data_IF_399273687737
#
_entry.id   IF_399273687737
#
_cell.length_a   1.000
_cell.length_b   1.000
_cell.length_c   1.000
_cell.angle_alpha   90.00
_cell.angle_beta   90.00
_cell.angle_gamma   90.00
#
_symmetry.space_group_name_H-M   'P 1'
#
loop_
_entity.id
_entity.type
_entity.pdbx_description
1 polymer ?
#
# COMPACT_ATOMS: atom_id res chain seq x y z
N UNK A 1 8.89 -1.00 -10.71
CA UNK A 1 10.74 -1.13 -10.41
C UNK A 1 11.16 -0.58 -10.34
N UNK A 2 11.35 1.27 -11.40
CA UNK A 2 12.08 2.75 -11.05
C UNK A 2 12.05 3.15 -9.47
N UNK A 3 10.69 3.07 -9.00
CA UNK A 3 10.68 3.31 -7.86
C UNK A 3 11.85 2.64 -6.71
N UNK A 4 12.20 1.30 -7.10
CA UNK A 4 12.96 0.45 -5.97
C UNK A 4 14.19 0.63 -6.45
N UNK A 5 14.51 1.02 -7.60
CA UNK A 5 15.85 1.64 -8.13
C UNK A 5 16.40 2.98 -6.75
N UNK A 6 15.60 3.97 -6.76
CA UNK A 6 15.55 4.88 -6.22
C UNK A 6 15.80 4.72 -4.65
N UNK A 7 14.82 3.93 -4.12
CA UNK A 7 14.55 3.41 -2.76
C UNK A 7 15.69 2.52 -2.15
N UNK A 8 16.30 1.61 -2.65
CA UNK A 8 17.09 0.72 -2.32
C UNK A 8 18.53 0.75 -2.71
N UNK A 9 19.47 1.93 -2.39
CA UNK A 9 21.00 1.58 -2.91
C UNK A 9 21.49 0.54 -2.56
N UNK A 10 22.32 0.06 -3.58
CA UNK A 10 23.44 -0.62 -3.66
C UNK A 10 24.04 -0.82 -2.11
N UNK A 11 24.82 -0.12 -1.78
CA UNK A 11 25.19 0.13 -0.26
C UNK A 11 24.67 -0.85 0.97
N UNK A 12 23.31 -1.12 0.91
CA UNK A 12 22.90 -1.76 1.80
C UNK A 12 22.28 -2.96 1.58
N UNK A 13 22.56 -3.61 0.58
CA UNK A 13 22.42 -4.89 -0.11
C UNK A 13 23.90 -5.74 -0.05
N UNK A 14 24.17 -6.98 0.78
CA UNK A 14 24.98 -8.11 0.19
C UNK A 14 25.63 -7.97 -1.23
N UNK A 15 25.90 -7.83 -1.86
CA UNK A 15 26.27 -8.67 -3.23
C UNK A 15 25.86 -10.14 -3.42
N UNK A 16 25.14 -10.74 -3.39
CA UNK A 16 24.79 -12.07 -3.74
C UNK A 16 25.36 -12.40 -5.06
N UNK A 17 26.13 -13.05 -5.13
CA UNK A 17 27.26 -13.28 -6.04
C UNK A 17 26.76 -14.63 -7.02
N UNK A 18 26.57 -13.56 -7.96
CA UNK A 18 25.97 -14.53 -9.49
C UNK A 18 27.26 -14.60 -10.08
N UNK A 19 27.08 -16.05 -10.22
CA UNK A 19 27.84 -16.84 -10.70
C UNK A 19 27.86 -16.38 -12.45
N UNK A 20 29.31 -15.87 -12.97
CA UNK A 20 29.51 -15.10 -14.32
C UNK A 20 29.81 -16.57 -15.14
N UNK A 21 28.92 -16.61 -15.41
CA UNK A 21 29.26 -18.05 -16.82
C UNK A 21 27.73 -18.20 -17.49
N UNK A 22 27.60 -16.93 -18.39
CA UNK A 22 26.78 -17.51 -19.50
C UNK A 22 27.31 -15.99 -20.65
N UNK A 23 27.67 -15.29 -21.55
CA UNK A 23 27.91 -14.33 -22.39
C UNK A 23 26.93 -14.68 -23.86
N UNK A 24 25.66 -14.50 -23.92
CA UNK A 24 24.69 -13.91 -24.68
C UNK A 24 23.64 -13.45 -24.05
N UNK A 25 23.26 -12.81 -22.70
CA UNK A 25 21.94 -12.29 -23.12
C UNK A 25 22.11 -10.76 -22.39
N UNK A 26 21.02 -9.90 -23.52
CA UNK A 26 20.91 -8.62 -22.95
C UNK A 26 20.51 -8.28 -21.52
N UNK A 27 20.97 -8.63 -20.65
CA UNK A 27 20.25 -8.49 -19.46
C UNK A 27 19.60 -7.11 -19.31
N UNK A 28 18.39 -7.34 -19.06
CA UNK A 28 17.33 -6.70 -18.76
C UNK A 28 17.73 -5.53 -17.59
N UNK A 29 17.93 -4.13 -18.02
CA UNK A 29 18.95 -3.56 -16.74
C UNK A 29 18.27 -3.61 -15.17
N UNK A 30 17.29 -3.87 -15.35
CA UNK A 30 16.06 -3.61 -14.34
C UNK A 30 16.08 -4.95 -13.10
N UNK A 31 17.11 -5.96 -13.89
CA UNK A 31 16.75 -7.22 -12.87
C UNK A 31 17.93 -7.17 -11.76
N UNK A 32 18.86 -6.42 -11.71
CA UNK A 32 19.93 -5.99 -11.36
C UNK A 32 19.50 -4.61 -10.30
N UNK A 33 18.56 -4.54 -10.42
CA UNK A 33 17.92 -3.00 -9.51
C UNK A 33 17.79 -3.82 -7.96
N UNK A 34 18.27 -2.85 -7.02
CA UNK A 34 17.62 -2.89 -5.65
C UNK A 34 16.09 -3.51 -5.13
N UNK A 35 16.30 -4.68 -4.47
CA UNK A 35 14.68 -5.15 -3.87
C UNK A 35 14.94 -5.53 -2.47
N UNK A 36 13.32 -5.22 -2.42
CA UNK A 36 12.76 -5.32 -0.97
C UNK A 36 13.33 -6.24 -0.13
N UNK A 37 14.30 -5.80 1.03
CA UNK A 37 14.71 -7.33 1.88
C UNK A 37 13.46 -8.30 2.23
N UNK A 38 12.70 -7.20 2.67
CA UNK A 38 11.29 -8.41 2.78
C UNK A 38 10.50 -8.88 1.98
N UNK A 39 10.79 -8.80 0.62
CA UNK A 39 10.19 -8.98 -0.28
C UNK A 39 8.72 -7.93 -0.85
N UNK A 40 8.09 -8.24 -1.67
CA UNK A 40 6.43 -7.63 -1.71
C UNK A 40 5.53 -8.04 -1.27
N UNK A 41 4.20 -7.26 -0.76
CA UNK A 41 3.34 -7.81 -0.79
C UNK A 41 1.99 -7.28 -1.71
N UNK A 42 1.15 -7.63 -2.40
CA UNK A 42 0.23 -7.10 -3.18
C UNK A 42 -1.03 -6.98 -2.50
N UNK A 43 -1.71 -6.16 -1.92
CA UNK A 43 -3.12 -6.07 -1.25
C UNK A 43 -4.04 -6.17 -2.13
N UNK A 44 -4.97 -7.29 -1.91
CA UNK A 44 -6.51 -7.36 -2.83
C UNK A 44 -5.85 -7.38 -4.17
N UNK A 45 -4.93 -8.38 -4.34
CA UNK A 45 -4.62 -8.42 -5.97
C UNK A 45 -5.19 -8.68 -6.89
N UNK A 46 -6.47 -8.91 -6.66
CA UNK A 46 -7.23 -9.18 -8.13
C UNK A 46 -7.37 -10.11 -8.70
N UNK A 47 -6.69 -10.03 -10.07
CA UNK A 47 -6.79 -11.21 -11.13
C UNK A 47 -4.95 -11.66 -11.17
N UNK A 48 -4.43 -11.21 -10.26
CA UNK A 48 -3.03 -11.62 -9.79
C UNK A 48 -1.70 -11.03 -10.68
N UNK A 49 -2.32 -9.87 -12.21
CA UNK A 49 -0.92 -9.68 -13.01
C UNK A 49 0.09 -9.19 -12.19
N UNK A 50 -0.17 -8.12 -11.39
CA UNK A 50 0.72 -7.35 -10.93
C UNK A 50 1.86 -8.44 -10.14
N UNK A 51 1.05 -9.04 -9.38
CA UNK A 51 1.92 -10.33 -8.47
C UNK A 51 2.95 -11.89 -9.51
N UNK A 52 2.35 -11.53 -10.64
CA UNK A 52 2.40 -12.52 -11.54
C UNK A 52 4.10 -11.52 -12.56
N UNK A 53 4.16 -10.39 -12.56
CA UNK A 53 5.29 -9.94 -13.19
C UNK A 53 6.06 -9.58 -12.48
N UNK A 54 5.62 -9.16 -10.83
CA UNK A 54 6.93 -9.76 -9.92
C UNK A 54 7.47 -10.87 -9.54
N UNK A 55 6.83 -11.77 -9.68
CA UNK A 55 7.07 -12.98 -9.21
C UNK A 55 8.19 -13.47 -10.87
N UNK A 56 7.69 -12.97 -11.92
CA UNK A 56 8.18 -13.50 -13.06
C UNK A 56 9.71 -12.99 -13.66
N UNK A 57 9.74 -11.57 -12.96
CA UNK A 57 11.13 -10.92 -13.03
C UNK A 57 11.85 -11.21 -12.00
N UNK A 58 11.57 -12.17 -10.92
CA UNK A 58 12.23 -12.83 -9.90
C UNK A 58 12.34 -12.47 -8.36
N UNK A 59 11.32 -11.15 -8.27
CA UNK A 59 11.33 -10.40 -7.10
C UNK A 59 10.78 -11.76 -6.17
N UNK A 60 10.89 -11.71 -4.89
CA UNK A 60 10.39 -12.68 -3.92
C UNK A 60 9.08 -11.68 -3.18
N UNK A 61 8.06 -12.43 -2.81
CA UNK A 61 6.67 -11.64 -2.50
C UNK A 61 6.00 -12.60 -2.44
N UNK A 62 4.61 -11.70 -2.83
CA UNK A 62 3.41 -12.80 -2.84
C UNK A 62 1.78 -11.89 -3.06
N UNK A 63 1.12 -12.19 -3.51
CA UNK A 63 -0.32 -11.41 -3.26
C UNK A 63 -1.54 -12.04 -3.20
N UNK A 64 -2.54 -11.11 -2.34
CA UNK A 64 -3.45 -12.51 -1.46
C UNK A 64 -4.42 -11.45 -2.12
N UNK A 65 -6.01 -12.29 -2.11
CA UNK A 65 -7.37 -11.75 -2.26
C UNK A 65 -8.19 -12.36 -1.03
N UNK A 66 -9.58 -11.67 -1.01
CA UNK A 66 -10.74 -12.32 -0.47
C UNK A 66 -10.95 -13.76 -1.30
N UNK A 67 -10.87 -13.76 -2.87
CA UNK A 67 -11.37 -15.00 -3.26
C UNK A 67 -10.04 -14.83 -5.08
N UNK A 68 -10.04 -16.15 -4.82
CA UNK A 68 -9.29 -16.91 -6.22
C UNK A 68 -9.81 -16.02 -7.25
N UNK A 69 -9.53 -15.83 -8.30
CA UNK A 69 -9.55 -15.73 -9.53
C UNK A 69 -9.37 -16.64 -10.60
N UNK A 70 -10.14 -16.76 -11.74
CA UNK A 70 -9.98 -17.91 -13.00
C UNK A 70 -8.75 -17.76 -13.29
N UNK A 71 -8.51 -15.70 -13.48
CA UNK A 71 -7.35 -16.13 -14.03
C UNK A 71 -6.13 -17.09 -13.15
N UNK A 72 -6.12 -17.03 -11.68
CA UNK A 72 -5.02 -17.77 -11.43
C UNK A 72 -4.56 -19.04 -11.56
N UNK A 73 -5.50 -19.50 -12.28
CA UNK A 73 -5.30 -21.20 -12.69
C UNK A 73 -4.09 -21.57 -13.94
N UNK A 74 -4.50 -20.05 -14.66
CA UNK A 74 -3.34 -19.85 -15.93
C UNK A 74 -2.12 -19.19 -15.45
N UNK A 75 -1.77 -19.34 -14.46
CA UNK A 75 -0.21 -18.75 -14.53
C UNK A 75 0.39 -19.63 -13.89
N UNK A 76 2.05 -19.72 -14.33
CA UNK A 76 2.64 -20.61 -13.98
C UNK A 76 2.89 -21.35 -12.29
N UNK A 77 3.22 -22.88 -11.99
CA UNK A 77 3.10 -22.80 -10.75
C UNK A 77 4.05 -21.95 -9.79
N UNK A 78 4.97 -21.59 -10.24
CA UNK A 78 6.00 -20.49 -9.40
C UNK A 78 4.77 -19.53 -8.52
N UNK A 79 3.74 -18.43 -9.78
CA UNK A 79 3.24 -17.99 -9.57
C UNK A 79 1.85 -18.31 -8.62
N UNK A 80 1.30 -19.43 -9.13
CA UNK A 80 0.48 -19.80 -8.16
C UNK A 80 0.24 -20.04 -7.16
N UNK A 81 1.60 -20.53 -6.58
CA UNK A 81 2.10 -20.41 -4.95
C UNK A 81 2.37 -19.42 -4.24
N UNK A 82 2.19 -18.16 -5.03
CA UNK A 82 2.18 -16.85 -4.43
C UNK A 82 1.39 -15.98 -4.33
N UNK A 83 -0.16 -16.94 -4.65
CA UNK A 83 -1.20 -15.82 -5.17
C UNK A 83 -2.01 -16.47 -3.63
N UNK A 84 -2.46 -16.57 -2.72
CA UNK A 84 -3.12 -16.76 -1.49
C UNK A 84 -4.23 -16.17 -1.37
N UNK A 85 -5.40 -16.74 -1.03
CA UNK A 85 -6.72 -16.43 -0.69
C UNK A 85 -6.79 -16.67 0.70
N UNK A 86 -6.85 -14.94 1.35
CA UNK A 86 -7.03 -14.58 2.44
C UNK A 86 -7.82 -13.67 2.72
N UNK A 87 -8.72 -13.72 3.68
CA UNK A 87 -9.19 -12.28 3.97
C UNK A 87 -7.92 -11.12 5.48
N UNK A 88 -7.76 -10.15 5.08
CA UNK A 88 -7.01 -9.34 6.09
C UNK A 88 -7.74 -8.34 6.78
N UNK A 89 -7.59 -8.73 8.44
CA UNK A 89 -8.00 -7.88 9.25
C UNK A 89 -7.01 -7.21 9.55
N UNK A 90 -7.52 -5.69 9.15
CA UNK A 90 -6.21 -4.78 9.49
C UNK A 90 -5.75 -4.47 10.60
N UNK A 91 -6.83 -5.01 11.96
CA UNK A 91 -6.95 -4.83 13.29
C UNK A 91 -5.88 -6.15 14.27
N UNK A 92 -5.62 -7.13 13.18
CA UNK A 92 -5.52 -8.53 14.00
C UNK A 92 -4.00 -8.54 14.42
N UNK A 93 -3.41 -9.17 15.27
CA UNK A 93 -2.44 -8.94 16.34
C UNK A 93 -1.31 -9.84 15.10
N UNK A 94 -1.92 -10.71 14.87
CA UNK A 94 -1.04 -11.62 13.82
C UNK A 94 -0.57 -11.05 12.44
N UNK A 95 -0.62 -10.08 12.09
CA UNK A 95 -0.30 -9.54 10.29
C UNK A 95 0.84 -10.21 9.93
N UNK A 96 1.61 -10.19 10.73
CA UNK A 96 3.54 -10.41 10.31
C UNK A 96 3.61 -11.84 9.86
N UNK A 97 2.28 -12.52 10.31
CA UNK A 97 2.37 -14.04 9.44
C UNK A 97 2.00 -13.75 8.36
N UNK A 98 1.20 -13.12 7.61
CA UNK A 98 0.59 -11.97 5.76
C UNK A 98 1.60 -11.30 5.59
N UNK A 99 2.32 -10.19 6.46
CA UNK A 99 2.81 -9.87 5.74
C UNK A 99 4.30 -9.13 6.34
N UNK A 100 4.81 -9.85 5.88
CA UNK A 100 6.53 -9.91 6.46
C UNK A 100 6.89 -8.09 6.81
N UNK A 101 7.46 -8.51 7.79
CA UNK A 101 8.62 -7.24 8.41
C UNK A 101 9.51 -6.89 6.77
N UNK A 102 10.00 -5.23 6.72
CA UNK A 102 10.87 -4.81 5.59
C UNK A 102 10.13 -5.38 4.38
N UNK A 103 9.10 -5.67 4.55
CA UNK A 103 8.63 -5.83 2.59
C UNK A 103 7.85 -4.71 2.29
N UNK A 104 7.80 -4.72 0.80
CA UNK A 104 7.37 -3.37 0.31
C UNK A 104 5.76 -3.83 0.29
N UNK A 105 4.82 -3.03 0.37
CA UNK A 105 3.54 -2.93 0.55
C UNK A 105 2.85 -2.20 -0.53
N UNK A 106 1.77 -2.82 -1.39
CA UNK A 106 1.64 -2.39 -2.60
C UNK A 106 0.07 -2.55 -2.47
N UNK A 107 -0.53 -1.62 -2.81
CA UNK A 107 -2.46 -1.22 -2.80
C UNK A 107 -2.65 -1.06 -3.90
N UNK A 108 -3.20 -1.71 -4.65
CA UNK A 108 -3.02 -1.63 -6.40
C UNK A 108 -4.91 -1.36 -6.57
N UNK A 109 -5.94 -0.36 -6.54
CA UNK A 109 -6.73 -0.49 -6.64
C UNK A 109 -7.50 -1.25 -5.49
N UNK A 110 -6.85 -1.15 -4.13
CA UNK A 110 -7.31 -1.95 -2.88
C UNK A 110 -8.46 -1.63 -2.40
N UNK A 111 -9.53 -0.88 -3.05
CA UNK A 111 -10.55 -0.67 -2.35
C UNK A 111 -10.57 -0.36 -1.19
N UNK A 112 -11.44 -1.05 0.15
CA UNK A 112 -11.59 -0.80 1.22
C UNK A 112 -10.42 -0.81 2.11
N UNK A 113 -9.50 -1.85 1.51
CA UNK A 113 -7.88 -1.48 2.50
C UNK A 113 -6.89 -0.37 1.99
N UNK A 114 -7.08 0.47 0.33
CA UNK A 114 -6.63 1.82 0.51
C UNK A 114 -6.15 2.52 1.42
N UNK A 115 -6.72 3.31 2.75
CA UNK A 115 -6.66 3.70 3.49
C UNK A 115 -5.81 2.82 4.49
N UNK A 116 -5.96 2.06 4.98
CA UNK A 116 -5.45 1.07 5.56
C UNK A 116 -3.52 0.95 5.04
N UNK A 117 -3.57 1.23 3.90
CA UNK A 117 -2.35 0.79 3.42
C UNK A 117 -1.17 1.26 4.31
N UNK A 118 -1.04 3.04 4.23
CA UNK A 118 -0.12 3.54 5.41
C UNK A 118 -0.06 2.90 6.78
N UNK A 119 -1.07 2.36 7.10
CA UNK A 119 -1.21 2.16 8.57
C UNK A 119 -0.50 0.67 8.99
N UNK A 120 -0.72 0.01 7.98
CA UNK A 120 -0.10 -1.54 7.97
C UNK A 120 1.35 -1.44 7.55
N UNK A 121 1.80 -0.63 6.82
CA UNK A 121 2.98 -0.45 6.38
C UNK A 121 4.08 -0.31 7.33
N UNK A 122 3.10 0.84 8.44
CA UNK A 122 3.88 1.40 9.68
C UNK A 122 3.82 0.17 10.78
N UNK A 123 2.77 -0.39 11.09
CA UNK A 123 2.55 -1.66 11.81
C UNK A 123 3.15 -2.90 11.50
N UNK A 124 3.57 -3.02 10.62
CA UNK A 124 4.55 -4.07 10.13
C UNK A 124 5.80 -3.97 10.06
N UNK A 125 6.42 -2.48 10.18
CA UNK A 125 7.61 -2.07 9.61
C UNK A 125 8.01 -2.13 8.25
N UNK A 126 7.26 -2.01 7.12
CA UNK A 126 7.49 -2.09 5.55
C UNK A 126 8.52 -1.34 5.68
N UNK A 127 9.43 -1.40 4.24
CA UNK A 127 10.17 -0.57 4.19
C UNK A 127 9.96 0.57 3.37
N UNK A 128 8.61 0.51 2.51
CA UNK A 128 7.82 1.67 1.95
C UNK A 128 6.59 0.54 1.31
N UNK A 129 6.05 1.31 0.76
CA UNK A 129 4.66 1.39 0.66
C UNK A 129 4.33 1.91 -0.88
N UNK A 130 3.34 1.47 -2.04
CA UNK A 130 2.74 2.02 -3.32
C UNK A 130 1.02 1.91 -2.51
N UNK A 131 0.40 3.27 -3.11
CA UNK A 131 -0.89 3.05 -3.06
C UNK A 131 -1.85 3.79 -4.73
N UNK A 132 -2.44 2.71 -4.96
CA UNK A 132 -2.89 3.45 -6.06
C UNK A 132 -4.86 3.41 -5.92
N UNK A 133 -4.60 4.98 -5.58
CA UNK A 133 -6.65 4.71 -4.75
C UNK A 133 -7.53 4.91 -6.18
N UNK A 134 -8.56 3.77 -5.92
CA UNK A 134 -9.44 3.96 -7.38
C UNK A 134 -10.63 4.72 -6.12
N UNK A 135 -11.46 3.92 -5.43
CA UNK A 135 -12.45 3.88 -4.94
C UNK A 135 -12.50 4.79 -3.37
N UNK A 136 -13.37 5.74 -3.41
CA UNK A 136 -12.88 6.41 -1.88
C UNK A 136 -13.47 6.19 -0.72
N UNK A 137 -12.57 5.26 -0.14
CA UNK A 137 -12.90 4.42 1.35
C UNK A 137 -12.56 5.45 2.29
N UNK A 138 -13.06 5.86 3.94
CA UNK A 138 -12.66 6.00 4.95
C UNK A 138 -12.09 4.66 5.47
N UNK A 139 -11.25 4.71 6.94
CA UNK A 139 -11.14 3.33 7.78
C UNK A 139 -12.33 2.82 7.84
N UNK A 140 -13.63 3.18 8.12
CA UNK A 140 -14.43 2.05 8.50
C UNK A 140 -15.69 2.18 7.18
N UNK A 141 -15.97 3.23 6.19
CA UNK A 141 -17.09 3.25 5.66
C UNK A 141 -16.23 4.14 4.39
N UNK A 142 -17.48 4.60 3.24
CA UNK A 142 -17.13 4.97 2.68
C UNK A 142 -16.67 6.63 3.07
N UNK A 143 -15.84 6.90 1.61
CA UNK A 143 -14.80 8.62 2.32
C UNK A 143 -16.44 9.58 2.54
N UNK A 144 -16.27 10.46 3.54
CA UNK A 144 -16.96 12.01 3.68
C UNK A 144 -16.18 12.79 3.95
N UNK A 145 -16.43 13.55 3.04
CA UNK A 145 -15.29 14.93 2.93
C UNK A 145 -16.00 16.20 4.38
N UNK A 146 -16.76 15.89 4.90
CA UNK A 146 -17.30 16.21 6.34
C UNK A 146 -16.97 15.57 7.61
N UNK A 147 -16.68 14.26 7.58
CA UNK A 147 -16.21 13.41 8.33
C UNK A 147 -14.63 13.34 8.19
N UNK A 148 -14.52 13.02 7.72
CA UNK A 148 -12.77 12.32 7.17
C UNK A 148 -11.81 13.87 6.49
N UNK A 149 -11.83 14.28 7.69
CA UNK A 149 -10.89 15.17 7.54
C UNK A 149 -9.21 15.14 7.43
N UNK A 150 -8.78 15.66 6.63
CA UNK A 150 -7.29 15.81 6.96
C UNK A 150 -6.81 15.69 7.97
N UNK A 151 -5.44 14.50 8.70
CA UNK A 151 -4.72 14.39 9.47
C UNK A 151 -3.94 15.37 10.40
N UNK A 152 -3.14 16.33 9.30
CA UNK A 152 -2.77 17.10 9.53
C UNK A 152 -2.12 18.00 8.19
N UNK A 153 -1.73 19.03 8.09
CA UNK A 153 -1.65 20.47 6.79
C UNK A 153 -0.63 19.32 5.67
N UNK A 154 -1.23 19.65 4.41
CA UNK A 154 -0.80 19.07 3.31
C UNK A 154 0.02 19.88 2.84
N UNK A 155 0.91 19.70 1.92
CA UNK A 155 1.64 20.97 0.96
C UNK A 155 0.97 20.54 -0.38
N UNK A 156 0.18 20.76 -0.96
CA UNK A 156 -0.66 19.93 -2.28
C UNK A 156 0.03 20.57 -3.43
N UNK A 157 1.03 21.81 -3.04
CA UNK A 157 1.51 22.43 -4.28
C UNK A 157 2.87 21.28 -4.34
N UNK A 158 3.50 21.18 -3.49
CA UNK A 158 4.81 20.24 -3.72
C UNK A 158 4.29 18.97 -3.86
N UNK A 159 2.98 18.06 -3.31
CA UNK A 159 3.03 17.01 -3.34
C UNK A 159 2.34 16.85 -5.10
N UNK A 160 1.95 18.10 -5.76
CA UNK A 160 1.15 17.92 -6.66
C UNK A 160 -0.58 17.78 -6.89
N UNK A 161 -1.08 17.43 -5.52
CA UNK A 161 -2.09 16.98 -5.86
C UNK A 161 -3.54 17.58 -6.40
N UNK A 162 -3.34 18.53 -6.43
CA UNK A 162 -3.88 19.64 -7.52
C UNK A 162 -4.49 19.21 -9.10
N UNK A 163 -3.94 18.36 -9.88
CA UNK A 163 -3.44 18.09 -10.79
C UNK A 163 -4.23 18.91 -11.97
N UNK A 164 -3.62 19.28 -12.79
CA UNK A 164 -4.52 20.14 -14.35
C UNK A 164 -5.46 19.56 -14.60
N UNK A 165 -6.48 20.41 -14.52
CA UNK A 165 -7.58 19.95 -15.14
C UNK A 165 -8.76 19.32 -13.94
N UNK A 166 -8.93 18.03 -13.43
CA UNK A 166 -9.61 18.62 -12.08
C UNK A 166 -9.59 19.78 -11.18
N UNK A 167 -10.90 20.15 -11.10
CA UNK A 167 -11.17 21.41 -9.88
C UNK A 167 -10.77 20.71 -8.86
N UNK A 168 -10.27 21.59 -8.22
CA UNK A 168 -9.47 21.35 -6.75
C UNK A 168 -10.03 20.95 -5.30
N UNK A 169 -11.70 21.17 -5.67
CA UNK A 169 -13.35 20.64 -5.02
C UNK A 169 -13.65 19.23 -5.36
N UNK A 170 -12.65 18.25 -6.50
CA UNK A 170 -13.51 17.40 -6.64
C UNK A 170 -13.66 16.09 -5.59
N UNK A 171 -14.40 15.67 -4.99
CA UNK A 171 -14.39 14.64 -4.20
C UNK A 171 -13.45 13.54 -4.08
N UNK A 172 -13.02 13.35 -5.43
CA UNK A 172 -11.37 12.50 -5.45
C UNK A 172 -10.38 13.22 -5.39
N UNK A 173 -10.24 14.45 -5.60
CA UNK A 173 -9.26 15.31 -5.33
C UNK A 173 -8.77 15.49 -3.58
N UNK A 174 -9.99 15.95 -2.71
CA UNK A 174 -9.75 15.88 -1.74
C UNK A 174 -9.72 14.17 -1.30
N UNK A 175 -10.22 13.42 -1.39
CA UNK A 175 -9.76 12.13 -0.93
C UNK A 175 -8.40 11.77 -1.03
N UNK A 176 -7.63 12.32 -2.21
CA UNK A 176 -5.80 12.10 -2.20
C UNK A 176 -5.36 12.77 -1.22
N UNK A 177 -5.69 14.17 -0.82
CA UNK A 177 -4.98 15.00 0.25
C UNK A 177 -5.29 14.48 1.26
N UNK A 178 -6.92 13.48 1.49
CA UNK A 178 -6.88 13.02 3.11
C UNK A 178 -5.91 11.82 3.23
N UNK A 179 -5.59 11.12 2.03
CA UNK A 179 -4.81 9.76 1.96
C UNK A 179 -3.49 10.62 2.43
N UNK A 180 -3.24 11.34 1.95
CA UNK A 180 -1.20 11.83 1.96
C UNK A 180 -1.99 12.33 3.26
N UNK A 181 -2.45 13.18 4.01
CA UNK A 181 -2.65 13.50 5.49
C UNK A 181 -2.39 12.73 6.32
N UNK A 182 -3.20 11.32 5.76
CA UNK A 182 -2.99 9.76 6.62
C UNK A 182 -1.62 9.51 6.72
N UNK A 183 -0.83 9.25 5.58
CA UNK A 183 0.26 8.94 5.16
C UNK A 183 1.59 9.87 6.14
N UNK A 184 1.75 11.23 5.76
CA UNK A 184 2.34 12.02 6.93
C UNK A 184 2.43 11.54 8.24
N UNK A 185 1.31 11.77 8.61
CA UNK A 185 0.61 11.44 10.28
C UNK A 185 1.27 9.96 10.86
N UNK A 186 1.31 8.86 9.89
CA UNK A 186 1.81 7.99 9.72
C UNK A 186 3.50 8.22 9.82
N UNK A 187 3.97 8.91 9.61
CA UNK A 187 5.57 9.16 9.97
C UNK A 187 6.38 9.26 8.11
N UNK A 188 5.08 8.86 7.36
CA UNK A 188 6.38 8.41 6.12
C UNK A 188 6.15 9.85 5.08
N UNK A 189 7.58 9.42 4.70
CA UNK A 189 7.70 10.88 3.52
C UNK A 189 6.49 10.48 2.79
N UNK A 190 6.07 11.38 2.27
CA UNK A 190 5.26 10.93 0.67
C UNK A 190 5.59 11.46 -0.51
N UNK A 191 5.53 10.69 -1.25
CA UNK A 191 5.61 10.89 -2.65
C UNK A 191 4.64 10.93 -3.72
N UNK A 192 4.18 11.45 -4.73
CA UNK A 192 2.97 11.70 -5.35
C UNK A 192 3.22 11.66 -6.74
N UNK A 193 2.73 10.44 -7.84
CA UNK A 193 3.01 10.54 -8.87
C UNK A 193 2.25 10.45 -9.35
N UNK A 194 1.52 10.90 -11.04
CA UNK A 194 0.95 10.35 -12.18
C UNK A 194 1.40 9.55 -12.97
N UNK A 195 0.57 8.46 -12.81
CA UNK A 195 1.03 6.96 -13.63
C UNK A 195 0.63 7.34 -15.46
N UNK A 196 1.32 7.04 -15.89
CA UNK A 196 0.67 6.73 -17.48
C UNK A 196 -0.24 5.87 -17.73
N UNK A 197 -0.64 5.38 -17.35
CA UNK A 197 -1.87 4.33 -17.53
C UNK A 197 -3.39 4.76 -17.84
N UNK A 198 -4.03 4.03 -18.93
CA UNK A 198 -5.37 4.27 -19.33
C UNK A 198 -6.81 4.16 -18.52
N UNK A 199 -6.27 5.18 -17.05
CA UNK A 199 -6.82 5.37 -16.02
C UNK A 199 -7.35 6.69 -15.73
N UNK A 200 -8.42 7.31 -15.34
CA UNK A 200 -8.39 8.22 -14.71
C UNK A 200 -8.19 8.11 -12.95
N UNK A 201 -8.36 6.85 -12.81
CA UNK A 201 -7.59 6.49 -11.38
C UNK A 201 -6.16 6.45 -11.04
N UNK A 202 -5.19 7.27 -11.76
CA UNK A 202 -3.58 6.67 -11.81
C UNK A 202 -2.94 7.67 -11.37
N UNK A 203 -3.66 8.44 -10.14
CA UNK A 203 -2.68 8.91 -8.76
C UNK A 203 -2.18 7.60 -7.52
N UNK A 204 -0.59 7.91 -8.03
CA UNK A 204 0.07 6.70 -6.95
C UNK A 204 0.65 7.55 -6.17
N UNK A 205 0.65 7.04 -4.68
CA UNK A 205 0.81 8.11 -3.11
C UNK A 205 1.97 6.95 -2.86
N UNK A 206 3.24 7.03 -2.86
CA UNK A 206 4.19 6.35 -2.45
C UNK A 206 4.41 7.26 -1.07
N UNK A 207 5.16 6.17 -0.43
CA UNK A 207 5.66 6.45 1.32
C UNK A 207 6.98 5.46 1.05
N UNK A 208 8.26 6.29 1.45
CA UNK A 208 9.37 5.67 1.29
C UNK A 208 10.50 5.66 2.16
N UNK A 209 10.43 6.17 3.33
CA UNK A 209 11.22 6.26 4.79
C UNK A 209 10.02 6.67 6.21
N UNK A 210 10.15 5.71 6.68
CA UNK A 210 9.84 5.96 8.33
C UNK A 210 9.97 6.60 8.96
N UNK A 211 9.11 8.26 9.47
CA UNK A 211 9.46 8.87 10.33
C UNK A 211 9.36 8.55 11.89
N UNK A 212 9.84 7.96 12.77
CA UNK A 212 9.73 6.97 13.76
C UNK A 212 8.99 7.65 14.86
N UNK A 213 8.79 9.26 15.12
CA UNK A 213 8.16 9.46 16.48
C UNK A 213 6.71 9.74 16.67
N UNK A 214 5.70 9.46 16.12
CA UNK A 214 4.36 9.64 16.12
C UNK A 214 3.58 8.45 16.16
N UNK A 215 4.17 7.47 16.48
CA UNK A 215 2.73 6.27 16.08
C UNK A 215 2.41 5.94 17.64
N UNK A 216 3.17 6.49 18.87
CA UNK A 216 2.59 5.83 19.80
C UNK A 216 1.57 6.44 20.04
N UNK A 217 1.33 7.84 19.62
CA UNK A 217 -0.24 8.42 19.90
C UNK A 217 -0.97 7.91 19.33
N UNK A 218 -0.89 7.31 18.02
CA UNK A 218 -2.08 7.26 17.16
C UNK A 218 -2.80 5.87 17.23
N UNK A 219 -2.10 4.94 17.55
CA UNK A 219 -2.70 3.67 17.88
C UNK A 219 -3.48 3.69 19.52
N UNK A 220 -2.94 4.51 20.14
CA UNK A 220 -4.15 4.73 21.62
C UNK A 220 -4.95 5.87 20.72
N UNK A 221 -5.29 6.64 20.25
CA UNK A 221 -5.89 6.93 19.30
C UNK A 221 -7.12 6.47 18.64
N UNK A 222 -7.05 6.11 18.14
CA UNK A 222 -7.46 4.52 16.68
C UNK A 222 -8.44 3.49 18.38
N UNK A 223 -7.67 2.85 19.23
CA UNK A 223 -8.29 2.23 20.83
C UNK A 223 -9.51 3.13 21.05
N UNK A 224 -9.22 4.01 21.55
CA UNK A 224 -9.81 5.17 22.29
C UNK A 224 -11.54 5.15 21.26
N UNK A 225 -11.53 5.65 20.06
CA UNK A 225 -12.47 5.15 19.13
C UNK A 225 -13.11 4.47 19.54
N UNK A 226 -12.34 2.98 19.22
CA UNK A 226 -13.55 1.53 19.24
C UNK A 226 -14.18 1.14 20.85
N UNK A 227 -13.61 2.00 21.57
CA UNK A 227 -14.37 1.48 23.42
C UNK A 227 -15.41 2.54 23.42
N UNK A 228 -15.09 3.90 22.83
CA UNK A 228 -16.10 4.95 23.26
C UNK A 228 -17.74 4.14 22.25
N UNK A 229 -17.66 3.59 20.82
CA UNK A 229 -18.85 3.58 20.58
C UNK A 229 -19.34 2.33 21.13
N UNK A 230 -18.84 1.75 21.77
CA UNK A 230 -19.72 0.21 22.70
C UNK A 230 -20.78 0.73 23.90
N UNK A 231 -20.36 2.10 24.03
CA UNK A 231 -21.16 2.55 25.34
C UNK A 231 -22.31 3.28 25.80
N UNK A 232 -23.11 3.88 24.34
CA UNK A 232 -24.29 4.26 23.81
C UNK A 232 -25.27 3.18 23.47
N UNK A 233 -25.43 1.41 23.32
CA UNK A 233 -26.18 0.95 22.91
C UNK A 233 -27.06 0.64 24.19
N UNK A 234 -27.28 0.97 25.05
CA UNK A 234 -28.07 0.61 26.45
C UNK A 234 -29.67 1.19 26.25
N UNK A 235 -30.91 0.30 26.57
CA UNK A 235 -31.90 0.45 27.15
C UNK A 235 -32.82 1.49 26.50
N UNK A 236 -33.66 1.05 25.77
CA UNK A 236 -34.82 1.63 25.61
C UNK A 236 -35.72 0.41 26.38
N UNK A 237 -36.32 0.94 27.53
CA UNK A 237 -37.33 0.17 28.53
C UNK A 237 -38.88 0.17 27.80
N UNK A 238 -39.23 -0.81 27.47
CA UNK A 238 -40.95 -0.59 27.20
C UNK A 238 -42.03 0.44 27.84
N UNK A 239 -42.60 0.85 27.59
CA UNK A 239 -44.67 1.21 28.14
C UNK A 239 -45.09 1.59 27.15
#
# INVERSE_FOLDING_TARGET
MLLWKDTYSPETVPAQQVDSSDSTSTSEPWRCWPRPPGGFVDLGCGNGLLTHILVSEGYAGHGFDLRARTSWAHYPPATQSRLLVRALDPTAADLQILIPAECFLIGNHADELTPWVPLLATRVRASGYLSIPCCAWGLDARFDRARDVPHCDVDTETLNLGGAGEGAGSSYALYRVWLASLSLHCGWAVEVEVLRIPSTRNWAIVGESFRSLFFIAFLSCVRVRSETGRLTGGSRRQR
#
